data_IF_323502074506
#
_entry.id   IF_323502074506
#
_cell.length_a   1.000
_cell.length_b   1.000
_cell.length_c   1.000
_cell.angle_alpha   90.00
_cell.angle_beta   90.00
_cell.angle_gamma   90.00
#
_symmetry.space_group_name_H-M   'P 1'
#
loop_
_entity.id
_entity.type
_entity.pdbx_description
1 polymer ?
#
# COMPACT_ATOMS: atom_id res chain seq x y z
N UNK A 1 -9.32 -9.13 2.63
CA UNK A 1 -10.13 -8.15 2.78
C UNK A 1 -10.02 -7.08 1.45
N UNK A 2 -11.33 -6.72 0.81
CA UNK A 2 -11.19 -6.11 -0.39
C UNK A 2 -11.05 -4.42 0.38
N UNK A 3 -11.11 -4.13 -0.66
CA UNK A 3 -11.04 -2.17 -0.67
C UNK A 3 -12.13 -1.82 0.01
N UNK A 4 -13.24 -2.09 -0.15
CA UNK A 4 -14.73 -1.55 -0.09
C UNK A 4 -15.45 -1.92 1.43
N UNK A 5 -14.71 -3.46 1.63
CA UNK A 5 -14.69 -4.01 3.16
C UNK A 5 -13.80 -3.37 4.19
N UNK A 6 -12.51 -2.45 3.57
CA UNK A 6 -11.63 -1.77 4.36
C UNK A 6 -12.40 -0.33 4.98
N UNK A 7 -12.80 0.26 3.66
CA UNK A 7 -13.28 1.38 3.41
C UNK A 7 -14.74 1.38 4.73
N UNK A 8 -15.71 0.22 4.79
CA UNK A 8 -16.74 0.31 6.03
C UNK A 8 -16.04 0.30 7.30
N UNK A 9 -15.32 -0.26 7.34
CA UNK A 9 -14.35 -0.26 8.97
C UNK A 9 -13.77 1.12 9.24
N UNK A 10 -13.06 1.98 8.92
CA UNK A 10 -12.67 3.15 9.15
C UNK A 10 -11.80 3.81 7.75
N UNK A 11 -11.57 4.99 7.97
CA UNK A 11 -11.72 5.67 6.82
C UNK A 11 -10.03 5.83 6.70
N UNK A 12 -8.99 5.49 7.12
CA UNK A 12 -7.34 5.67 6.97
C UNK A 12 -6.74 4.40 7.47
N UNK A 13 -6.45 4.16 6.52
CA UNK A 13 -5.50 2.33 6.10
C UNK A 13 -4.11 2.68 5.90
N UNK A 14 -3.49 2.03 6.48
CA UNK A 14 -1.80 2.10 6.22
C UNK A 14 -1.71 1.53 4.39
N UNK A 15 -1.06 2.22 3.66
CA UNK A 15 -0.59 1.48 2.28
C UNK A 15 -0.11 0.23 1.83
N UNK A 16 0.77 -0.51 2.87
CA UNK A 16 0.20 -1.90 3.08
C UNK A 16 -1.02 -2.48 2.71
N UNK A 17 -1.58 -2.56 3.82
CA UNK A 17 -2.91 -3.52 3.71
C UNK A 17 -3.79 -2.93 2.23
N UNK A 18 -3.99 -1.17 2.08
CA UNK A 18 -4.23 -1.25 0.97
C UNK A 18 -3.95 -1.46 -0.55
N UNK A 19 -2.19 -2.11 -0.40
CA UNK A 19 -1.97 -2.63 -1.11
C UNK A 19 -2.05 -4.32 -1.35
N UNK A 20 -2.47 -4.80 -0.12
CA UNK A 20 -2.90 -6.35 0.02
C UNK A 20 -4.68 -6.17 -0.54
N UNK A 21 -4.92 -5.34 -0.20
CA UNK A 21 -6.87 -5.58 -0.56
C UNK A 21 -6.90 -5.36 -1.77
N UNK A 22 -6.20 -4.38 -2.60
CA UNK A 22 -5.79 -4.27 -4.01
C UNK A 22 -6.19 -5.61 -4.82
N UNK A 23 -4.67 -6.34 -4.33
CA UNK A 23 -4.09 -7.62 -4.88
C UNK A 23 -4.90 -8.74 -4.51
N UNK A 24 -5.27 -8.41 -3.48
CA UNK A 24 -6.58 -9.95 -3.47
C UNK A 24 -7.99 -9.41 -3.86
N UNK A 25 -8.37 -8.17 -4.19
CA UNK A 25 -9.25 -8.05 -5.36
C UNK A 25 -8.94 -8.96 -6.58
N UNK A 26 -7.54 -8.82 -7.13
CA UNK A 26 -7.47 -9.04 -8.32
C UNK A 26 -7.14 -10.69 -8.28
N UNK A 27 -6.72 -11.12 -7.36
CA UNK A 27 -6.06 -12.82 -7.12
C UNK A 27 -4.51 -12.43 -7.36
N UNK A 28 -3.74 -11.52 -7.36
CA UNK A 28 -2.67 -11.70 -6.94
C UNK A 28 -1.93 -11.62 -5.92
N UNK A 29 -0.49 -11.95 -6.03
CA UNK A 29 0.02 -11.59 -5.14
C UNK A 29 0.97 -10.45 -4.61
N UNK A 30 1.17 -10.51 -3.14
CA UNK A 30 1.08 -8.74 -2.89
C UNK A 30 2.62 -8.88 -2.22
N UNK A 31 3.44 -9.79 -2.01
CA UNK A 31 5.09 -9.86 -1.25
C UNK A 31 5.65 -9.30 -2.15
N UNK A 32 5.86 -8.58 -3.55
CA UNK A 32 6.59 -7.88 -4.43
C UNK A 32 7.03 -7.04 -3.83
N UNK A 33 8.34 -6.53 -3.60
CA UNK A 33 8.15 -5.04 -2.99
C UNK A 33 8.47 -4.21 -4.01
N UNK A 34 8.85 -4.72 -5.34
CA UNK A 34 9.12 -3.52 -6.67
C UNK A 34 7.37 -3.19 -6.81
N UNK A 35 6.47 -4.45 -6.85
CA UNK A 35 5.12 -4.08 -7.36
C UNK A 35 4.59 -2.71 -6.71
N UNK A 36 4.97 -2.98 -4.97
CA UNK A 36 4.74 -1.82 -4.26
C UNK A 36 5.09 -0.52 -4.46
N UNK A 37 6.27 -0.68 -4.70
CA UNK A 37 6.77 0.86 -5.35
C UNK A 37 6.09 1.16 -6.43
N UNK A 38 5.96 0.55 -7.44
CA UNK A 38 5.51 0.79 -8.00
C UNK A 38 3.93 1.59 -8.03
N UNK A 39 3.27 0.61 -6.99
CA UNK A 39 1.42 1.63 -6.62
C UNK A 39 1.91 2.79 -5.99
N UNK A 40 3.07 3.19 -4.98
CA UNK A 40 3.28 3.90 -4.10
C UNK A 40 3.70 5.33 -4.99
N UNK A 41 4.38 5.11 -6.26
CA UNK A 41 4.65 5.78 -7.21
C UNK A 41 3.54 6.53 -7.94
N UNK A 42 2.78 5.47 -8.00
CA UNK A 42 1.69 5.88 -9.52
C UNK A 42 0.96 6.84 -8.50
N UNK A 43 0.34 6.63 -6.93
CA UNK A 43 -0.32 7.54 -5.90
C UNK A 43 -0.08 8.62 -5.90
N UNK A 44 1.65 8.33 -6.06
CA UNK A 44 1.97 9.97 -5.46
C UNK A 44 1.77 11.00 -6.76
N UNK A 45 1.82 10.54 -7.85
CA UNK A 45 1.88 11.15 -9.29
C UNK A 45 0.40 11.29 -9.41
N UNK A 46 -0.74 10.94 -8.62
CA UNK A 46 -2.05 11.07 -9.06
C UNK A 46 -2.53 12.18 -7.67
N UNK A 47 -1.90 12.18 -6.70
CA UNK A 47 -2.01 13.52 -5.68
C UNK A 47 -2.71 13.19 -4.69
N UNK A 48 -3.29 11.54 -3.88
CA UNK A 48 -3.84 11.00 -3.44
C UNK A 48 -3.96 11.26 -2.39
N UNK A 49 -3.24 12.44 -1.78
CA UNK A 49 -3.46 12.92 -0.56
C UNK A 49 -2.55 12.24 0.25
N UNK A 50 -1.72 11.45 0.09
CA UNK A 50 -1.05 10.56 1.26
C UNK A 50 0.45 11.35 1.69
N UNK A 51 -0.37 10.89 3.62
CA UNK A 51 0.62 11.33 4.31
C UNK A 51 1.52 10.28 4.71
N UNK A 52 2.73 11.09 4.63
CA UNK A 52 3.77 9.81 5.15
C UNK A 52 3.87 10.09 6.84
N UNK A 53 4.04 8.37 7.57
CA UNK A 53 3.62 8.30 8.98
C UNK A 53 4.99 8.05 9.30
N UNK A 54 5.48 9.02 10.04
CA UNK A 54 7.10 8.02 10.43
C UNK A 54 6.99 6.76 11.17
N UNK A 55 7.75 5.64 10.09
CA UNK A 55 7.44 4.57 10.78
C UNK A 55 7.83 4.12 12.31
N UNK A 56 7.52 4.27 13.24
CA UNK A 56 7.65 3.54 14.76
C UNK A 56 7.48 2.04 14.41
N UNK A 57 8.78 1.41 14.03
CA UNK A 57 8.66 -0.03 13.61
C UNK A 57 8.14 -1.17 14.80
N UNK A 58 7.14 -0.31 15.52
CA UNK A 58 6.80 -1.42 16.96
C UNK A 58 5.25 -2.34 16.51
N UNK A 59 4.84 -1.96 15.59
CA UNK A 59 3.87 -2.35 15.40
C UNK A 59 3.06 -3.03 14.13
N UNK A 60 4.12 -3.57 13.64
CA UNK A 60 4.06 -5.24 12.19
C UNK A 60 3.57 -5.94 12.67
N UNK A 61 2.26 -6.25 13.17
CA UNK A 61 2.18 -7.60 14.49
C UNK A 61 1.93 -8.64 12.56
N UNK A 62 2.51 -9.93 13.30
CA UNK A 62 3.16 -10.57 12.45
C UNK A 62 2.49 -11.53 11.35
N UNK A 63 2.19 -11.66 10.25
CA UNK A 63 2.22 -12.61 9.43
C UNK A 63 3.56 -12.37 8.55
N UNK A 64 4.49 -13.38 8.83
CA UNK A 64 5.79 -13.42 7.82
C UNK A 64 5.76 -12.66 6.66
N UNK A 65 4.99 -12.81 5.82
CA UNK A 65 4.98 -12.16 4.31
C UNK A 65 4.80 -10.76 4.51
N UNK A 66 4.20 -10.03 5.34
CA UNK A 66 3.90 -8.33 5.80
C UNK A 66 4.97 -8.25 6.50
N UNK A 67 6.36 -8.39 7.56
CA UNK A 67 7.39 -8.71 7.79
C UNK A 67 8.21 -8.53 6.82
N UNK A 68 8.30 -9.41 5.74
CA UNK A 68 9.59 -9.96 4.32
C UNK A 68 9.09 -8.47 3.78
N UNK A 69 7.91 -8.16 3.49
CA UNK A 69 7.84 -7.17 2.37
C UNK A 69 8.12 -5.68 3.22
N UNK A 70 7.85 -5.93 4.43
CA UNK A 70 8.57 -4.30 5.26
C UNK A 70 9.89 -4.18 5.44
N UNK A 71 10.79 -5.38 5.64
CA UNK A 71 11.80 -5.31 5.61
C UNK A 71 12.97 -4.99 4.20
N UNK A 72 12.38 -5.57 3.25
CA UNK A 72 13.24 -5.40 1.69
C UNK A 72 12.28 -3.67 1.59
N UNK A 73 11.46 -3.13 2.04
CA UNK A 73 11.10 -1.71 1.93
C UNK A 73 12.03 -1.00 2.64
N UNK A 74 12.54 -1.62 3.83
CA UNK A 74 13.46 -0.74 4.75
C UNK A 74 14.89 -0.26 4.54
N UNK A 75 15.23 -1.61 3.26
CA UNK A 75 16.49 -1.25 3.05
C UNK A 75 16.94 0.15 2.00
N UNK A 76 15.61 0.52 1.66
CA UNK A 76 15.91 1.99 0.62
C UNK A 76 15.16 3.23 1.26
N UNK A 77 15.75 3.61 2.32
CA UNK A 77 15.04 4.33 3.44
C UNK A 77 15.12 6.23 3.02
N UNK A 78 15.57 5.99 1.42
CA UNK A 78 15.99 7.24 0.84
C UNK A 78 14.94 7.33 -0.26
N UNK A 79 14.34 6.00 -0.20
CA UNK A 79 13.39 6.01 -1.98
C UNK A 79 12.33 5.93 -1.18
N UNK A 80 11.33 7.24 -1.41
CA UNK A 80 10.38 7.99 -1.05
C UNK A 80 8.95 6.66 -1.70
N UNK A 81 9.02 5.57 -2.51
CA UNK A 81 8.54 4.38 -3.15
C UNK A 81 8.33 3.38 -1.86
N UNK A 82 9.22 3.51 -1.09
CA UNK A 82 9.71 1.96 -0.37
C UNK A 82 9.10 2.36 0.94
N UNK A 83 8.16 4.18 1.23
CA UNK A 83 7.82 4.24 2.55
C UNK A 83 6.59 3.77 2.99
N UNK A 84 6.04 3.53 4.24
CA UNK A 84 4.50 3.40 4.04
C UNK A 84 3.91 4.76 4.73
N UNK A 85 2.80 4.80 4.00
CA UNK A 85 2.02 6.13 4.38
C UNK A 85 0.43 5.46 4.37
N UNK A 86 -0.23 6.80 5.55
CA UNK A 86 -1.95 6.67 5.16
C UNK A 86 -2.31 7.08 4.49
N UNK A 87 -3.23 6.34 3.71
CA UNK A 87 -4.17 6.69 2.51
C UNK A 87 -5.85 6.68 3.12
N UNK A 88 -6.14 7.85 2.94
CA UNK A 88 -7.61 7.61 3.39
C UNK A 88 -8.18 7.16 1.76
N UNK A 89 -9.47 6.03 2.20
CA UNK A 89 -10.18 5.46 1.08
C UNK A 89 -11.33 6.05 1.12
N UNK A 90 -11.45 7.12 0.04
CA UNK A 90 -12.71 7.87 -0.39
C UNK A 90 -12.82 7.32 -1.16
N UNK A 91 -14.47 7.57 -2.73
CA UNK A 91 -14.87 6.73 -3.61
C UNK A 91 -13.70 7.32 -4.49
N UNK A 92 -13.51 8.71 -4.87
CA UNK A 92 -12.50 9.36 -5.75
C UNK A 92 -11.02 8.29 -5.13
N UNK A 93 -10.49 8.03 -4.10
CA UNK A 93 -9.26 7.12 -3.77
C UNK A 93 -9.54 5.79 -4.32
N UNK A 94 -10.36 5.36 -4.18
CA UNK A 94 -10.91 3.66 -4.87
C UNK A 94 -10.74 3.96 -5.92
N UNK A 95 -11.68 4.36 -6.74
CA UNK A 95 -11.19 4.55 -8.51
C UNK A 95 -10.13 4.35 -8.46
N UNK A 96 -8.89 5.86 -8.14
CA UNK A 96 -7.65 6.13 -9.04
C UNK A 96 -6.94 4.60 -8.25
N UNK A 97 -6.70 4.08 -6.80
CA UNK A 97 -6.21 2.96 -6.58
C UNK A 97 -6.29 1.74 -7.20
N UNK A 98 -7.61 1.53 -7.65
CA UNK A 98 -8.33 0.38 -9.01
C UNK A 98 -8.04 0.38 -10.21
N UNK A 99 -7.55 1.73 -10.86
CA UNK A 99 -6.57 1.97 -11.83
C UNK A 99 -5.56 1.44 -11.71
N UNK A 100 -4.63 1.51 -10.43
CA UNK A 100 -2.82 0.97 -10.87
C UNK A 100 -2.65 -0.33 -11.91
N UNK A 101 -2.41 -0.61 -12.56
CA UNK A 101 -1.82 -1.63 -13.60
C UNK A 101 -0.42 -2.08 -12.78
N UNK A 102 -0.53 -3.20 -12.53
CA UNK A 102 1.12 -3.71 -12.23
C UNK A 102 1.65 -3.79 -13.25
N UNK A 103 3.17 -3.17 -13.52
CA UNK A 103 4.08 -3.46 -15.05
C UNK A 103 3.76 -4.71 -15.28
N UNK A 104 3.23 -5.03 -16.40
CA UNK A 104 3.94 -5.93 -16.93
C UNK A 104 5.21 -6.35 -16.78
N UNK A 105 5.59 -7.75 -15.80
CA UNK A 105 6.80 -8.50 -15.82
C UNK A 105 7.03 -8.98 -17.66
#
# INVERSE_FOLDING_TARGET
MTLDEMRQRVLFHNSIDVWIGLCEERGAGWGDPDGYRGFISYLRERDLGLKSFGLCAHDAGSEDARSRLADELAKSPDDPSSRVYTIRLTDGALGVIRGFEAPAT
#
